data_IF_590148519799
#
_entry.id   IF_590148519799
#
_cell.length_a   1.000
_cell.length_b   1.000
_cell.length_c   1.000
_cell.angle_alpha   90.00
_cell.angle_beta   90.00
_cell.angle_gamma   90.00
#
_symmetry.space_group_name_H-M   'P 1'
#
loop_
_entity.id
_entity.type
_entity.pdbx_description
1 polymer ?
#
# COMPACT_ATOMS: atom_id res chain seq x y z
N UNK A 1 -16.08 -7.42 17.33
CA UNK A 1 -16.32 -6.61 17.02
C UNK A 1 -17.76 -5.38 17.29
N UNK A 2 -17.94 -4.97 17.92
CA UNK A 2 -19.19 -4.69 18.47
C UNK A 2 -19.37 -3.41 17.69
N UNK A 3 -20.89 -3.37 16.90
CA UNK A 3 -20.50 -2.04 15.45
C UNK A 3 -21.61 -1.23 16.79
N UNK A 4 -20.82 0.10 16.55
CA UNK A 4 -21.27 1.16 17.54
C UNK A 4 -22.84 1.23 16.67
N UNK A 5 -24.17 1.15 17.84
CA UNK A 5 -25.78 1.39 17.53
C UNK A 5 -25.72 2.60 18.88
N UNK A 6 -26.12 3.66 17.85
CA UNK A 6 -26.67 4.42 18.91
C UNK A 6 -27.78 4.81 19.05
N UNK A 7 -28.65 4.48 20.16
CA UNK A 7 -29.99 5.09 20.16
C UNK A 7 -30.48 6.08 20.62
N UNK A 8 -30.92 6.99 20.56
CA UNK A 8 -31.76 8.17 20.97
C UNK A 8 -33.44 8.16 21.06
N UNK A 9 -33.91 8.77 21.91
CA UNK A 9 -35.57 8.84 22.03
C UNK A 9 -36.17 9.70 22.84
N UNK A 10 -37.43 10.11 22.04
CA UNK A 10 -38.62 10.78 22.63
C UNK A 10 -39.84 10.23 22.98
N UNK A 11 -40.59 10.99 24.23
CA UNK A 11 -41.67 10.36 24.60
C UNK A 11 -42.60 11.58 24.56
N UNK A 12 -43.73 11.42 23.94
CA UNK A 12 -44.42 12.51 23.77
C UNK A 12 -45.71 12.09 24.15
N UNK A 13 -47.32 13.20 24.81
CA UNK A 13 -48.29 13.16 24.64
C UNK A 13 -48.93 12.33 23.54
N UNK A 14 -49.89 11.49 23.38
CA UNK A 14 -50.56 11.06 22.67
C UNK A 14 -51.90 12.10 22.16
N UNK A 15 -51.28 12.92 21.71
CA UNK A 15 -52.33 14.22 21.01
C UNK A 15 -51.97 14.81 19.44
N UNK A 16 -52.58 15.10 18.89
CA UNK A 16 -52.07 16.04 17.74
C UNK A 16 -50.80 16.87 17.63
N UNK A 17 -51.25 17.60 19.04
CA UNK A 17 -50.54 19.26 18.90
C UNK A 17 -48.73 18.72 18.86
N UNK A 18 -48.49 17.74 19.50
CA UNK A 18 -47.34 16.84 19.70
C UNK A 18 -46.26 16.31 18.42
N UNK A 19 -46.96 16.21 17.56
CA UNK A 19 -46.40 15.65 16.53
C UNK A 19 -45.52 16.40 16.16
N UNK A 20 -45.38 18.08 16.38
CA UNK A 20 -44.13 18.37 15.34
C UNK A 20 -43.29 18.21 16.50
N UNK A 21 -43.25 17.71 17.55
CA UNK A 21 -41.73 17.55 18.44
C UNK A 21 -41.43 16.34 17.53
N UNK A 22 -42.25 15.20 17.66
CA UNK A 22 -41.39 13.96 16.55
C UNK A 22 -40.98 14.36 15.21
N UNK A 23 -41.60 15.04 14.83
CA UNK A 23 -41.24 15.50 13.35
C UNK A 23 -39.68 16.22 13.23
N UNK A 24 -39.74 17.31 14.49
CA UNK A 24 -37.96 18.17 15.18
C UNK A 24 -37.37 16.80 15.73
N UNK A 25 -37.45 16.08 16.35
CA UNK A 25 -36.65 14.59 16.58
C UNK A 25 -35.92 14.06 15.12
N UNK A 26 -36.94 13.93 14.25
CA UNK A 26 -36.41 12.86 13.10
C UNK A 26 -35.62 14.00 12.51
N UNK A 27 -35.80 15.38 12.40
CA UNK A 27 -34.82 15.87 11.62
C UNK A 27 -33.68 16.11 12.86
N UNK A 28 -33.17 16.53 14.08
CA UNK A 28 -32.28 16.20 14.89
C UNK A 28 -31.17 15.27 14.65
N UNK A 29 -31.80 14.01 14.72
CA UNK A 29 -31.09 12.62 14.42
C UNK A 29 -30.65 12.30 12.65
N UNK A 30 -31.38 12.95 11.84
CA UNK A 30 -30.87 12.78 10.55
C UNK A 30 -30.42 14.18 9.80
N UNK A 31 -29.76 15.14 10.69
CA UNK A 31 -28.83 15.93 10.43
C UNK A 31 -27.68 15.42 11.17
N UNK A 32 -28.01 15.28 12.64
CA UNK A 32 -26.72 15.09 13.00
C UNK A 32 -26.28 13.42 12.92
N UNK A 33 -26.36 12.67 12.10
CA UNK A 33 -25.93 11.79 11.53
C UNK A 33 -25.57 11.36 9.96
N UNK A 34 -26.40 12.55 9.14
CA UNK A 34 -25.59 12.64 8.26
C UNK A 34 -26.45 12.60 7.03
N UNK A 35 -27.77 12.09 7.24
CA UNK A 35 -29.04 11.43 6.52
C UNK A 35 -28.89 12.07 5.41
N UNK A 36 -29.20 11.98 4.32
CA UNK A 36 -29.84 12.58 3.13
C UNK A 36 -31.25 12.94 3.44
N UNK A 37 -31.82 14.39 3.08
CA UNK A 37 -33.14 14.96 3.11
C UNK A 37 -33.89 14.90 3.13
N UNK A 38 -34.02 13.65 1.53
CA UNK A 38 -35.08 12.67 0.43
C UNK A 38 -35.00 11.36 2.09
N UNK A 39 -34.23 11.27 2.94
CA UNK A 39 -34.35 10.32 3.66
C UNK A 39 -35.23 10.21 4.69
N UNK A 40 -35.01 11.72 5.16
CA UNK A 40 -35.42 12.51 6.30
C UNK A 40 -36.90 13.14 6.45
N UNK A 41 -37.22 13.52 5.04
CA UNK A 41 -38.32 13.95 4.63
C UNK A 41 -39.04 12.59 4.66
N UNK A 42 -39.11 11.30 4.51
CA UNK A 42 -39.45 9.97 4.30
C UNK A 42 -40.11 9.78 5.05
N UNK A 43 -38.66 9.77 6.09
CA UNK A 43 -39.51 9.32 8.02
C UNK A 43 -40.08 10.57 8.21
N UNK A 44 -40.07 11.63 8.20
CA UNK A 44 -40.85 12.48 8.67
C UNK A 44 -42.64 12.22 8.78
N UNK A 45 -42.56 11.71 6.95
CA UNK A 45 -44.19 11.92 6.17
C UNK A 45 -44.34 10.37 7.17
N UNK A 46 -43.82 9.51 7.01
CA UNK A 46 -44.13 7.86 7.33
C UNK A 46 -44.57 8.19 9.14
N UNK A 47 -43.88 8.52 9.54
CA UNK A 47 -43.75 8.64 11.37
C UNK A 47 -44.89 9.27 11.73
N UNK A 48 -44.96 10.38 10.99
CA UNK A 48 -46.07 11.26 11.58
C UNK A 48 -47.64 10.78 11.10
N UNK A 49 -47.52 10.36 10.03
CA UNK A 49 -48.79 9.11 9.36
C UNK A 49 -49.01 7.97 10.38
N UNK A 50 -48.12 7.40 11.26
CA UNK A 50 -48.30 6.52 12.00
C UNK A 50 -48.32 6.63 12.93
N UNK A 51 -47.93 7.65 13.99
CA UNK A 51 -48.52 8.31 14.75
C UNK A 51 -49.90 8.79 14.78
N UNK A 52 -50.50 9.66 13.59
CA UNK A 52 -51.64 10.19 13.09
C UNK A 52 -52.87 8.97 13.39
N UNK A 53 -52.18 7.63 13.23
CA UNK A 53 -53.19 6.88 12.93
C UNK A 53 -53.00 5.89 14.54
N UNK A 54 -52.01 6.07 15.16
CA UNK A 54 -52.21 5.51 16.69
C UNK A 54 -53.14 6.24 17.33
N UNK A 55 -52.53 7.85 17.60
CA UNK A 55 -53.54 8.74 18.18
C UNK A 55 -54.70 8.50 18.10
N UNK A 56 -55.58 8.77 16.66
CA UNK A 56 -57.15 8.76 15.84
C UNK A 56 -57.76 7.30 16.32
N UNK A 57 -57.17 6.10 16.16
CA UNK A 57 -57.45 5.17 15.97
C UNK A 57 -57.62 4.16 17.84
N UNK A 58 -56.20 4.20 18.08
CA UNK A 58 -55.45 3.74 19.18
C UNK A 58 -55.73 3.93 20.40
N UNK A 59 -56.19 5.61 20.72
CA UNK A 59 -56.12 6.44 21.78
C UNK A 59 -57.37 6.77 22.22
N UNK A 60 -58.41 6.33 21.64
CA UNK A 60 -59.82 7.25 21.76
C UNK A 60 -60.30 6.69 23.31
N UNK A 61 -60.04 5.45 23.75
CA UNK A 61 -60.61 5.63 25.19
C UNK A 61 -59.57 5.65 26.53
N UNK A 62 -58.40 6.52 26.10
CA UNK A 62 -57.18 6.45 26.82
C UNK A 62 -57.11 7.85 26.81
N UNK A 63 -57.53 8.15 28.52
CA UNK A 63 -56.92 9.72 28.90
C UNK A 63 -55.04 9.29 29.19
N UNK A 64 -54.58 10.53 28.91
CA UNK A 64 -53.24 10.87 29.12
C UNK A 64 -51.89 9.54 28.12
N UNK A 65 -52.55 9.22 26.60
CA UNK A 65 -51.82 7.75 26.50
C UNK A 65 -50.09 8.60 26.11
N UNK A 66 -49.00 7.90 26.06
CA UNK A 66 -47.86 8.57 25.34
C UNK A 66 -47.44 7.53 24.44
N UNK A 67 -46.97 8.52 23.67
CA UNK A 67 -45.73 7.59 22.51
C UNK A 67 -44.54 7.84 22.67
N UNK A 68 -43.82 6.63 22.54
CA UNK A 68 -42.18 6.58 22.22
C UNK A 68 -41.73 6.59 20.96
N UNK A 69 -41.28 7.65 20.43
CA UNK A 69 -40.15 7.18 19.19
C UNK A 69 -38.98 7.26 19.43
N UNK A 70 -37.88 6.00 18.99
CA UNK A 70 -36.61 5.48 19.15
C UNK A 70 -36.08 5.60 18.09
N UNK A 71 -35.06 5.94 17.72
CA UNK A 71 -34.24 6.29 16.56
C UNK A 71 -33.13 4.88 16.64
N UNK A 72 -33.02 3.96 15.83
CA UNK A 72 -31.49 3.37 16.37
C UNK A 72 -30.83 3.51 14.93
N UNK A 73 -29.67 3.93 15.15
CA UNK A 73 -28.81 4.31 14.25
C UNK A 73 -27.66 3.10 13.76
N UNK A 74 -27.68 2.65 13.04
CA UNK A 74 -26.54 1.76 12.46
C UNK A 74 -25.86 2.12 10.78
N UNK A 75 -24.64 1.41 11.02
CA UNK A 75 -23.49 2.17 9.62
C UNK A 75 -24.19 2.29 8.62
N UNK A 76 -25.66 1.11 8.17
CA UNK A 76 -25.99 1.01 6.79
C UNK A 76 -27.59 1.16 7.24
N UNK A 77 -27.77 2.01 8.11
CA UNK A 77 -29.10 2.27 8.18
C UNK A 77 -29.88 2.81 9.14
N UNK A 78 -31.10 3.30 9.61
CA UNK A 78 -32.08 4.37 10.35
C UNK A 78 -33.15 3.61 10.46
N UNK A 79 -33.26 3.04 11.25
CA UNK A 79 -34.77 2.79 12.39
C UNK A 79 -35.24 3.11 13.12
N UNK A 80 -36.68 3.71 12.63
CA UNK A 80 -37.90 4.31 13.94
C UNK A 80 -38.16 3.27 14.28
N UNK A 81 -38.42 3.61 15.49
CA UNK A 81 -39.37 2.43 16.60
C UNK A 81 -40.66 3.62 17.23
N UNK A 82 -41.68 2.97 16.60
CA UNK A 82 -42.59 3.88 17.70
C UNK A 82 -42.95 2.63 18.75
N UNK A 83 -43.74 3.02 19.61
CA UNK A 83 -43.79 2.39 20.90
C UNK A 83 -44.86 3.06 21.56
N UNK A 84 -46.22 2.39 21.45
CA UNK A 84 -47.71 2.63 22.04
C UNK A 84 -48.29 1.77 23.17
N UNK A 85 -49.06 2.35 23.49
CA UNK A 85 -50.03 1.41 24.82
C UNK A 85 -51.52 1.50 24.06
N UNK A 86 -52.01 2.29 22.93
CA UNK A 86 -52.97 2.18 22.13
C UNK A 86 -53.68 0.27 22.21
N UNK A 87 -54.96 0.52 21.12
CA UNK A 87 -55.39 -0.67 20.53
C UNK A 87 -54.73 -1.57 19.99
N UNK A 88 -54.10 -2.59 19.64
CA UNK A 88 -53.52 -3.14 19.08
C UNK A 88 -53.68 -3.70 17.48
N UNK A 89 -53.09 -3.16 16.53
CA UNK A 89 -53.25 -2.93 15.02
C UNK A 89 -52.21 -3.28 14.31
N UNK A 90 -52.07 -4.18 13.51
CA UNK A 90 -50.63 -5.06 12.69
C UNK A 90 -51.35 -4.24 11.00
N UNK A 91 -50.28 -2.94 10.93
CA UNK A 91 -50.45 -2.54 9.26
C UNK A 91 -49.92 -3.12 8.16
N UNK A 92 -49.38 -4.35 9.05
CA UNK A 92 -49.11 -5.18 7.65
C UNK A 92 -50.19 -6.32 7.36
N UNK A 93 -50.92 -6.38 7.71
CA UNK A 93 -52.15 -7.25 7.56
C UNK A 93 -53.17 -6.20 6.47
N UNK A 94 -52.89 -5.28 6.19
CA UNK A 94 -54.10 -4.33 5.52
C UNK A 94 -53.63 -4.35 4.04
N UNK A 95 -54.28 -4.54 3.16
CA UNK A 95 -54.69 -4.71 1.59
C UNK A 95 -54.01 -3.59 1.26
N UNK A 96 -53.16 -3.59 -0.17
CA UNK A 96 -53.13 -2.24 -1.04
C UNK A 96 -54.33 -1.86 -1.62
N UNK A 97 -54.48 -0.30 -1.16
CA UNK A 97 -55.34 0.09 -1.78
C UNK A 97 -55.36 -0.09 -3.29
N UNK A 98 -56.17 0.00 -4.20
CA UNK A 98 -56.85 0.14 -5.25
C UNK A 98 -56.41 1.54 -5.94
N UNK A 99 -55.45 2.52 -6.50
CA UNK A 99 -55.25 3.55 -6.75
C UNK A 99 -55.85 4.03 -8.03
N UNK A 100 -56.40 3.50 -8.72
CA UNK A 100 -57.74 3.90 -9.75
C UNK A 100 -58.84 4.31 -9.07
N UNK A 101 -58.92 3.12 -8.52
CA UNK A 101 -60.90 3.65 -7.53
C UNK A 101 -60.42 4.76 -6.28
N UNK A 102 -59.37 4.55 -5.91
CA UNK A 102 -59.01 6.03 -4.81
C UNK A 102 -59.41 7.13 -5.80
N UNK A 103 -58.75 7.50 -6.88
CA UNK A 103 -58.78 8.62 -7.56
C UNK A 103 -60.38 8.91 -7.81
N UNK A 104 -60.69 7.99 -8.27
CA UNK A 104 -61.98 8.58 -8.64
C UNK A 104 -63.22 8.58 -8.05
N UNK A 105 -63.15 7.71 -6.62
CA UNK A 105 -63.74 8.00 -5.52
C UNK A 105 -63.58 9.27 -4.19
N UNK A 106 -62.54 9.85 -4.77
CA UNK A 106 -61.82 11.33 -3.92
C UNK A 106 -62.37 11.14 -2.34
N UNK A 107 -61.74 9.78 -1.78
CA UNK A 107 -61.37 9.64 -0.50
C UNK A 107 -60.62 10.26 0.29
N UNK A 108 -60.52 11.25 1.25
CA UNK A 108 -59.92 12.07 1.96
C UNK A 108 -59.16 10.95 2.95
N UNK A 109 -58.32 10.19 3.15
CA UNK A 109 -57.65 9.24 3.68
C UNK A 109 -57.41 7.55 3.65
N UNK A 110 -56.66 7.16 4.41
CA UNK A 110 -56.67 5.87 3.98
C UNK A 110 -55.53 5.33 3.31
N UNK A 111 -54.16 6.61 2.53
CA UNK A 111 -52.93 6.22 2.02
C UNK A 111 -52.03 5.99 2.85
N UNK A 112 -52.29 5.80 4.44
CA UNK A 112 -51.09 5.76 5.14
C UNK A 112 -50.05 4.51 5.07
N UNK A 113 -50.74 3.50 5.10
CA UNK A 113 -50.04 2.41 5.28
C UNK A 113 -49.61 2.09 3.87
N UNK A 114 -50.34 2.32 3.23
CA UNK A 114 -49.04 2.71 1.78
C UNK A 114 -48.28 3.48 1.50
N UNK A 115 -48.09 4.39 2.04
CA UNK A 115 -47.05 5.28 1.90
C UNK A 115 -45.94 4.77 2.92
N UNK A 116 -46.02 4.53 4.13
CA UNK A 116 -45.40 3.91 4.43
C UNK A 116 -44.32 2.63 4.12
N UNK A 117 -45.02 1.50 3.31
CA UNK A 117 -44.70 0.69 2.37
C UNK A 117 -44.08 0.98 1.04
N UNK A 118 -44.21 2.28 0.60
CA UNK A 118 -43.67 3.22 -0.30
C UNK A 118 -42.37 3.57 -0.10
N UNK A 119 -42.25 3.91 1.15
CA UNK A 119 -41.19 4.83 1.28
C UNK A 119 -40.53 4.17 2.09
N UNK A 120 -40.67 3.29 2.83
CA UNK A 120 -39.89 2.47 3.70
C UNK A 120 -39.44 1.13 3.55
N UNK A 121 -37.99 0.84 3.76
CA UNK A 121 -37.76 -0.70 2.99
C UNK A 121 -37.63 -1.82 3.77
N UNK A 122 -37.97 -1.95 5.07
CA UNK A 122 -38.55 -2.77 5.86
C UNK A 122 -39.50 -2.19 6.93
N UNK A 123 -40.26 -2.98 7.82
CA UNK A 123 -41.52 -2.55 8.29
C UNK A 123 -41.83 -3.91 9.04
N UNK A 124 -41.74 -3.50 10.66
CA UNK A 124 -42.03 -4.77 11.55
C UNK A 124 -42.82 -3.86 12.59
N UNK A 125 -44.06 -5.66 12.79
CA UNK A 125 -44.70 -4.74 13.94
C UNK A 125 -44.78 -6.15 15.10
N UNK A 126 -44.54 -5.62 16.11
CA UNK A 126 -44.41 -6.49 16.95
C UNK A 126 -45.28 -6.30 18.26
N UNK A 127 -46.44 -6.91 19.13
CA UNK A 127 -46.63 -6.74 20.51
C UNK A 127 -45.81 -7.23 21.08
N UNK A 128 -45.75 -6.23 22.23
CA UNK A 128 -44.38 -6.73 23.70
C UNK A 128 -44.76 -6.23 24.70
N UNK A 129 -43.90 -6.44 25.75
CA UNK A 129 -44.76 -6.18 27.22
C UNK A 129 -44.21 -4.67 27.32
N UNK A 130 -44.05 -3.47 26.86
CA UNK A 130 -44.29 -2.32 26.29
C UNK A 130 -45.25 -1.92 25.50
N UNK A 131 -45.85 -2.65 24.96
CA UNK A 131 -47.24 -2.05 24.43
C UNK A 131 -46.73 -2.59 22.29
N UNK A 132 -47.51 -1.62 21.51
CA UNK A 132 -47.70 -2.38 20.16
C UNK A 132 -46.35 -1.37 20.18
N UNK A 133 -45.38 -2.21 18.77
CA UNK A 133 -43.92 -1.25 18.62
C UNK A 133 -43.91 -1.83 16.93
N UNK A 134 -44.44 -0.83 16.28
CA UNK A 134 -43.83 -0.42 14.78
C UNK A 134 -42.32 -0.02 14.58
N UNK A 135 -41.85 -0.96 13.86
CA UNK A 135 -40.24 -0.49 13.14
C UNK A 135 -40.08 -0.68 12.04
N UNK A 136 -40.02 0.50 11.51
CA UNK A 136 -39.56 0.86 10.29
C UNK A 136 -38.29 1.67 9.62
N UNK A 137 -37.74 1.10 8.80
CA UNK A 137 -36.54 0.61 8.58
C UNK A 137 -36.29 1.17 6.89
N UNK A 138 -34.84 2.31 7.04
CA UNK A 138 -34.50 3.01 5.55
C UNK A 138 -32.82 2.16 5.79
N UNK A 139 -32.31 1.64 4.60
CA UNK A 139 -31.04 1.53 4.21
C UNK A 139 -30.58 2.63 3.92
N UNK A 140 -29.25 3.24 4.24
CA UNK A 140 -28.58 4.70 3.82
C UNK A 140 -28.45 4.38 2.07
N UNK A 141 -28.02 5.29 1.19
CA UNK A 141 -28.58 5.08 0.05
C UNK A 141 -26.53 5.48 0.35
N UNK A 142 -26.14 4.71 0.46
CA UNK A 142 -24.62 4.24 0.32
C UNK A 142 -24.65 4.22 -1.24
N UNK A 143 -24.68 4.56 -2.14
CA UNK A 143 -23.91 5.13 -3.27
C UNK A 143 -22.58 4.33 -2.60
N UNK A 144 -22.25 3.25 -2.97
CA UNK A 144 -21.20 2.68 -2.77
C UNK A 144 -20.22 3.21 -3.85
N UNK A 145 -18.99 3.71 -3.39
CA UNK A 145 -18.31 4.46 -4.29
C UNK A 145 -17.90 3.17 -5.00
N UNK A 146 -18.48 2.10 -5.76
CA UNK A 146 -17.67 1.45 -6.44
C UNK A 146 -16.34 2.57 -7.32
N UNK A 147 -15.50 2.30 -7.36
CA UNK A 147 -14.30 2.96 -7.92
C UNK A 147 -14.92 3.60 -9.38
N UNK A 148 -15.02 5.24 -9.09
CA UNK A 148 -15.47 5.30 -10.89
C UNK A 148 -14.23 4.84 -12.04
N UNK A 149 -13.54 4.26 -11.53
CA UNK A 149 -12.67 3.57 -12.68
C UNK A 149 -12.71 2.88 -13.39
N UNK A 150 -14.30 1.65 -13.00
CA UNK A 150 -14.75 0.96 -13.32
C UNK A 150 -15.31 0.74 -14.33
N UNK A 151 -16.35 1.81 -14.42
CA UNK A 151 -17.80 2.32 -15.03
C UNK A 151 -17.66 2.81 -15.94
N UNK A 152 -16.07 3.07 -16.62
CA UNK A 152 -16.25 3.86 -17.74
C UNK A 152 -15.50 2.37 -18.61
N UNK A 153 -14.58 1.50 -18.38
CA UNK A 153 -14.40 0.32 -18.76
C UNK A 153 -15.36 -0.14 -19.42
N UNK A 154 -16.53 -0.92 -18.13
CA UNK A 154 -17.59 -1.45 -18.64
C UNK A 154 -18.83 -1.10 -19.96
N UNK A 155 -18.58 0.19 -20.07
CA UNK A 155 -19.38 1.08 -21.36
C UNK A 155 -18.56 0.99 -22.30
N UNK A 156 -17.41 0.31 -22.76
CA UNK A 156 -16.74 -0.35 -23.70
C UNK A 156 -17.13 -0.95 -24.85
N UNK A 157 -17.44 -1.49 -25.84
CA UNK A 157 -17.08 -2.10 -26.65
C UNK A 157 -16.35 -3.24 -26.29
N UNK A 158 -16.59 -4.21 -26.79
CA UNK A 158 -15.61 -5.72 -26.66
C UNK A 158 -14.44 -5.73 -27.17
N UNK A 159 -14.62 -4.79 -28.82
CA UNK A 159 -13.35 -4.59 -29.21
C UNK A 159 -12.36 -3.55 -28.31
N UNK A 160 -12.77 -2.62 -28.21
CA UNK A 160 -11.89 -1.75 -26.83
C UNK A 160 -11.30 -1.84 -26.29
N UNK A 161 -12.42 -3.14 -25.14
CA UNK A 161 -12.39 -3.79 -24.11
C UNK A 161 -10.36 -4.65 -24.16
N UNK A 162 -10.83 -5.56 -25.96
CA UNK A 162 -9.66 -6.62 -26.02
C UNK A 162 -8.26 -5.39 -26.14
N UNK A 163 -8.20 -4.38 -27.29
CA UNK A 163 -7.48 -3.29 -27.38
C UNK A 163 -6.62 -2.58 -26.02
N UNK A 164 -7.41 -2.47 -24.95
CA UNK A 164 -7.08 -2.00 -23.69
C UNK A 164 -6.56 -2.91 -22.92
N UNK A 165 -6.87 -4.04 -22.48
CA UNK A 165 -6.37 -5.28 -21.61
C UNK A 165 -4.90 -5.70 -22.74
N UNK A 166 -4.97 -5.78 -23.97
CA UNK A 166 -3.48 -6.34 -24.94
C UNK A 166 -2.84 -5.08 -24.73
N UNK A 167 -2.92 -3.78 -24.89
CA UNK A 167 -2.07 -2.84 -24.55
C UNK A 167 -1.56 -2.99 -23.00
N UNK A 168 -2.20 -2.88 -22.39
CA UNK A 168 -2.12 -2.98 -20.78
C UNK A 168 -0.83 -3.98 -20.94
N UNK A 169 -1.60 -5.66 -21.14
CA UNK A 169 -0.44 -6.37 -21.15
C UNK A 169 0.86 -6.42 -21.81
N UNK A 170 0.74 -5.44 -23.22
CA UNK A 170 2.42 -5.38 -23.30
C UNK A 170 3.54 -4.40 -22.62
N UNK A 171 2.41 -3.39 -22.13
CA UNK A 171 3.06 -2.19 -21.07
C UNK A 171 3.71 -2.87 -19.50
N UNK A 172 2.53 -3.74 -19.41
CA UNK A 172 3.23 -4.69 -18.31
C UNK A 172 4.11 -5.58 -18.56
N UNK A 173 4.35 -6.04 -20.02
CA UNK A 173 5.58 -7.23 -20.64
C UNK A 173 6.98 -6.24 -20.86
N UNK A 174 6.45 -5.36 -21.13
CA UNK A 174 8.00 -4.34 -21.03
C UNK A 174 8.53 -3.72 -20.08
N UNK A 175 7.59 -3.47 -19.10
CA UNK A 175 8.32 -3.08 -17.70
C UNK A 175 9.09 -4.34 -16.96
N UNK A 176 7.61 -6.14 -17.06
CA UNK A 176 9.01 -6.55 -16.80
C UNK A 176 9.99 -7.08 -16.88
N UNK A 177 10.30 -7.12 -18.70
CA UNK A 177 11.35 -7.43 -19.34
C UNK A 177 12.04 -6.43 -19.45
N UNK A 178 12.20 -4.94 -18.79
CA UNK A 178 13.29 -3.79 -18.31
C UNK A 178 13.50 -4.44 -17.32
N UNK A 179 12.76 -4.77 -15.93
CA UNK A 179 13.29 -5.08 -14.79
C UNK A 179 14.19 -6.22 -14.34
N UNK A 180 14.09 -7.24 -15.30
CA UNK A 180 14.88 -8.67 -15.79
C UNK A 180 16.20 -8.20 -16.11
N UNK A 181 16.19 -7.39 -17.65
CA UNK A 181 17.64 -6.71 -18.41
C UNK A 181 18.02 -5.76 -17.18
N UNK A 182 17.90 -5.13 -16.56
CA UNK A 182 18.58 -4.28 -15.29
C UNK A 182 18.93 -4.91 -14.55
N UNK A 183 18.40 -6.06 -13.84
CA UNK A 183 19.27 -6.90 -12.72
C UNK A 183 20.17 -7.64 -13.68
N UNK A 184 20.32 -8.23 -14.95
CA UNK A 184 20.96 -8.85 -15.57
C UNK A 184 22.25 -8.03 -15.60
N UNK A 185 22.07 -6.99 -16.50
CA UNK A 185 23.14 -5.56 -16.65
C UNK A 185 24.16 -5.78 -14.92
N UNK A 186 23.08 -4.90 -14.19
CA UNK A 186 24.32 -5.12 -13.35
C UNK A 186 25.19 -6.73 -12.94
N UNK A 187 23.71 -7.63 -12.60
CA UNK A 187 25.35 -8.98 -12.25
C UNK A 187 26.34 -9.26 -13.14
N UNK A 188 26.08 -8.65 -14.62
CA UNK A 188 27.12 -8.62 -15.45
C UNK A 188 28.13 -7.96 -15.46
N UNK A 189 27.69 -6.64 -15.48
CA UNK A 189 29.10 -6.12 -14.82
C UNK A 189 29.88 -6.00 -13.62
N UNK A 190 28.78 -6.30 -12.52
CA UNK A 190 29.89 -7.22 -11.50
C UNK A 190 30.86 -7.85 -11.49
N UNK A 191 30.37 -8.97 -11.98
CA UNK A 191 31.05 -10.28 -12.57
C UNK A 191 32.20 -9.82 -13.59
N UNK A 192 31.93 -8.83 -14.28
CA UNK A 192 32.75 -8.32 -15.41
C UNK A 192 34.31 -8.09 -14.35
N UNK A 193 33.68 -6.67 -13.85
CA UNK A 193 34.31 -5.81 -12.31
C UNK A 193 35.65 -7.11 -11.74
N UNK A 194 34.68 -7.72 -11.21
CA UNK A 194 35.50 -9.08 -9.97
C UNK A 194 36.36 -9.67 -11.09
N UNK A 195 36.37 -10.33 -12.28
CA UNK A 195 37.04 -10.95 -12.75
C UNK A 195 38.18 -10.02 -13.37
N UNK A 196 38.14 -8.78 -13.80
CA UNK A 196 39.48 -7.78 -13.99
C UNK A 196 39.94 -7.50 -12.58
N UNK A 197 39.52 -7.47 -11.55
CA UNK A 197 40.05 -7.08 -10.45
C UNK A 197 40.82 -8.16 -9.74
N UNK A 198 40.17 -9.37 -9.53
CA UNK A 198 40.93 -10.17 -9.47
C UNK A 198 42.10 -11.19 -10.65
N UNK A 199 42.25 -10.93 -11.34
CA UNK A 199 43.46 -10.93 -12.43
C UNK A 199 44.57 -9.87 -12.27
N UNK A 200 44.32 -8.14 -11.92
CA UNK A 200 45.15 -7.16 -11.42
C UNK A 200 45.62 -7.97 -10.07
N UNK A 201 44.94 -7.93 -9.19
CA UNK A 201 45.39 -8.69 -7.44
C UNK A 201 46.12 -9.32 -7.36
N UNK A 202 45.75 -10.24 -8.55
CA UNK A 202 47.15 -11.41 -8.64
C UNK A 202 48.07 -11.39 -9.19
N UNK A 203 48.09 -10.68 -10.62
CA UNK A 203 49.37 -9.85 -10.77
C UNK A 203 49.87 -8.75 -10.19
N UNK A 204 49.23 -8.32 -8.95
CA UNK A 204 49.76 -7.22 -8.23
C UNK A 204 50.91 -8.20 -7.27
N UNK A 205 50.27 -9.37 -6.38
CA UNK A 205 50.63 -10.33 -5.87
C UNK A 205 51.86 -10.92 -5.93
N UNK A 206 52.03 -11.22 -7.78
CA UNK A 206 53.32 -11.53 -8.50
C UNK A 206 54.39 -11.03 -8.80
N UNK A 207 54.08 -9.52 -8.82
CA UNK A 207 55.13 -8.53 -9.17
C UNK A 207 55.93 -8.50 -7.64
N UNK A 208 55.22 -8.11 -6.66
CA UNK A 208 55.84 -7.56 -5.50
C UNK A 208 56.40 -8.97 -3.93
N UNK A 209 56.55 -10.22 -4.63
CA UNK A 209 57.43 -11.41 -3.79
C UNK A 209 58.78 -10.29 -3.44
N UNK A 210 59.45 -10.13 -4.56
CA UNK A 210 60.98 -9.98 -4.66
C UNK A 210 61.18 -8.11 -3.57
N UNK A 211 60.50 -7.34 -4.08
CA UNK A 211 60.37 -6.42 -3.21
C UNK A 211 59.78 -6.44 -1.88
N UNK A 212 58.72 -7.08 -1.37
CA UNK A 212 58.37 -7.44 0.12
C UNK A 212 59.49 -7.82 0.37
N UNK A 213 60.22 -9.18 0.15
CA UNK A 213 61.16 -9.86 0.58
C UNK A 213 62.95 -9.04 0.91
N UNK A 214 62.83 -7.91 0.04
CA UNK A 214 63.95 -7.66 0.24
C UNK A 214 63.81 -5.80 0.86
N UNK A 215 62.80 -6.16 1.22
CA UNK A 215 62.08 -4.51 2.04
C UNK A 215 62.46 -3.49 1.39
N UNK A 216 62.13 -3.39 0.32
CA UNK A 216 61.86 -2.09 -0.81
C UNK A 216 61.31 -1.16 -0.60
N UNK A 217 60.50 -0.50 0.36
CA UNK A 217 59.27 0.53 0.38
C UNK A 217 59.65 1.16 -0.83
N UNK A 218 60.44 1.86 -1.30
CA UNK A 218 60.48 2.48 -2.54
C UNK A 218 59.69 2.09 -3.40
N UNK A 219 60.11 0.71 -3.93
CA UNK A 219 59.45 -0.12 -5.28
C UNK A 219 57.55 -0.50 -4.83
N UNK A 220 58.04 -1.26 -3.61
CA UNK A 220 56.40 -1.76 -3.04
C UNK A 220 55.47 0.05 -3.12
N UNK A 221 55.78 0.89 -3.10
CA UNK A 221 55.00 2.04 -3.51
C UNK A 221 54.62 1.99 -4.96
N UNK A 222 55.84 2.61 -5.51
CA UNK A 222 56.00 2.86 -7.15
C UNK A 222 55.18 1.08 -7.67
N UNK A 223 55.09 0.36 -7.24
CA UNK A 223 53.91 -0.20 -7.91
C UNK A 223 52.87 -0.71 -7.17
N UNK A 224 52.17 -0.08 -6.35
CA UNK A 224 51.32 0.44 -5.72
C UNK A 224 50.61 1.39 -6.34
N UNK A 225 50.97 2.89 -6.78
CA UNK A 225 50.87 3.91 -7.36
C UNK A 225 50.68 3.59 -9.11
N UNK A 226 51.59 2.65 -9.79
CA UNK A 226 51.07 2.08 -10.94
C UNK A 226 49.92 1.26 -11.24
N UNK A 227 49.58 1.13 -10.22
CA UNK A 227 48.16 -0.47 -10.15
C UNK A 227 47.24 0.54 -10.17
N UNK A 228 46.98 1.52 -9.14
CA UNK A 228 46.08 2.40 -8.94
C UNK A 228 46.06 3.44 -10.54
N UNK A 229 47.35 3.97 -10.78
CA UNK A 229 46.49 5.29 -11.92
C UNK A 229 46.70 3.68 -13.35
N UNK A 230 46.90 2.92 -13.56
CA UNK A 230 46.84 2.36 -15.02
C UNK A 230 45.04 1.72 -15.12
N UNK A 231 44.65 1.80 -13.66
CA UNK A 231 43.03 0.89 -13.39
C UNK A 231 42.26 1.99 -13.41
N UNK A 232 42.44 3.08 -13.06
CA UNK A 232 41.53 4.83 -13.42
C UNK A 232 40.44 4.81 -12.22
N UNK A 233 39.30 5.19 -12.05
CA UNK A 233 38.37 5.42 -11.03
C UNK A 233 37.92 3.70 -10.39
N UNK A 234 38.61 2.37 -11.14
CA UNK A 234 37.42 1.44 -10.29
C UNK A 234 38.81 0.99 -9.34
N UNK A 235 39.69 1.14 -9.40
CA UNK A 235 40.44 1.08 -7.76
C UNK A 235 40.94 2.44 -7.07
N UNK A 236 40.25 2.33 -6.51
CA UNK A 236 40.26 3.50 -4.85
C UNK A 236 41.18 3.36 -4.07
N UNK A 237 41.58 2.18 -3.89
CA UNK A 237 43.32 1.79 -3.05
C UNK A 237 43.78 1.03 -3.67
N UNK A 238 45.02 0.78 -3.27
CA UNK A 238 46.40 -0.58 -3.72
C UNK A 238 47.22 0.00 -2.53
N UNK A 239 47.49 -1.54 -1.97
CA UNK A 239 48.50 -2.01 -1.07
C UNK A 239 48.89 -3.19 -0.86
N UNK A 240 50.25 -3.21 -0.30
CA UNK A 240 50.66 -4.39 -0.11
C UNK A 240 51.19 -4.43 1.33
N UNK A 241 50.61 -5.88 2.28
CA UNK A 241 50.88 -5.66 3.81
C UNK A 241 51.85 -7.05 3.63
N UNK A 242 52.20 -7.32 4.78
CA UNK A 242 53.25 -8.30 5.44
C UNK A 242 51.80 -9.61 6.01
N UNK A 243 52.47 -10.64 6.49
CA UNK A 243 51.48 -11.69 6.53
C UNK A 243 50.83 -11.62 7.67
N UNK A 244 50.85 -10.52 8.32
CA UNK A 244 50.10 -9.83 9.77
C UNK A 244 49.69 -8.73 9.38
N UNK A 245 49.44 -8.50 8.32
CA UNK A 245 48.31 -7.31 8.16
C UNK A 245 48.74 -5.66 7.95
N UNK A 246 50.41 -5.67 8.22
CA UNK A 246 50.55 -4.20 8.63
C UNK A 246 51.48 -3.92 7.07
N UNK A 247 50.70 -2.52 6.90
CA UNK A 247 50.72 -2.08 5.80
C UNK A 247 51.90 -1.72 5.21
N UNK A 248 52.67 -2.18 4.27
CA UNK A 248 54.29 -1.21 3.85
C UNK A 248 54.02 -0.55 2.89
N UNK A 249 52.95 -0.81 2.00
CA UNK A 249 52.63 0.56 0.81
C UNK A 249 51.29 0.93 0.36
N UNK A 250 50.97 1.96 0.56
CA UNK A 250 49.41 1.87 -0.03
C UNK A 250 49.74 3.22 -0.97
N UNK A 251 48.48 3.67 -1.75
CA UNK A 251 48.19 4.70 -3.01
C UNK A 251 46.72 4.70 -2.89
N UNK A 252 46.41 5.98 -3.10
CA UNK A 252 46.78 7.01 -2.65
C UNK A 252 47.69 7.26 -0.98
N UNK A 253 48.36 7.96 -0.61
CA UNK A 253 48.77 7.56 0.44
C UNK A 253 47.52 8.50 1.58
N UNK A 254 47.18 7.21 2.37
CA UNK A 254 46.38 7.74 3.28
C UNK A 254 47.02 6.93 5.32
N UNK A 255 47.25 8.58 5.82
CA UNK A 255 47.89 8.19 6.99
C UNK A 255 47.21 7.67 7.71
N UNK A 256 46.09 7.35 7.62
CA UNK A 256 44.81 6.62 8.59
C UNK A 256 45.22 4.93 8.49
N UNK A 257 45.54 4.59 7.35
CA UNK A 257 45.89 3.30 6.97
C UNK A 257 47.31 2.89 7.11
N UNK A 258 47.78 3.67 7.00
CA UNK A 258 49.49 3.34 6.94
C UNK A 258 49.82 3.19 8.62
N UNK A 259 49.09 3.73 9.50
CA UNK A 259 49.34 3.90 10.80
C UNK A 259 48.42 2.81 11.57
N UNK A 260 48.18 1.75 10.90
CA UNK A 260 46.68 0.65 11.81
C UNK A 260 47.06 -0.58 10.69
N UNK A 261 46.86 -1.74 11.25
CA UNK A 261 46.77 -2.95 11.30
C UNK A 261 45.75 -2.78 10.23
N UNK A 262 45.91 -3.72 8.70
CA UNK A 262 44.36 -3.42 7.84
C UNK A 262 43.31 -4.76 8.75
N UNK A 263 42.83 -4.34 9.38
CA UNK A 263 41.97 -5.69 10.14
C UNK A 263 40.67 -5.97 9.24
N UNK A 264 40.40 -7.49 9.00
CA UNK A 264 39.89 -8.47 8.69
C UNK A 264 39.60 -8.99 8.89
N UNK A 265 39.80 -9.51 10.41
CA UNK A 265 39.96 -10.47 11.34
C UNK A 265 38.69 -11.15 11.98
N UNK A 266 37.20 -10.89 11.39
CA UNK A 266 35.92 -10.97 11.86
C UNK A 266 35.36 -11.27 10.43
N UNK A 267 35.51 -11.21 8.66
CA UNK A 267 34.72 -11.44 7.88
C UNK A 267 35.33 -12.59 6.98
N UNK A 268 34.06 -13.85 6.85
CA UNK A 268 34.48 -14.73 5.69
C UNK A 268 34.12 -14.55 4.18
N UNK A 269 35.25 -14.45 3.54
CA UNK A 269 35.30 -14.06 1.96
C UNK A 269 33.70 -14.32 1.45
N UNK A 270 33.06 -13.63 0.42
CA UNK A 270 32.35 -13.85 -0.39
C UNK A 270 32.17 -14.51 -1.52
N UNK A 271 33.78 -14.50 -1.93
CA UNK A 271 33.66 -15.45 -2.78
C UNK A 271 35.27 -15.69 -2.95
N UNK A 272 35.83 -16.44 -3.34
CA UNK A 272 37.37 -17.16 -3.74
C UNK A 272 37.28 -17.63 -5.44
N UNK A 273 38.44 -16.76 -6.01
CA UNK A 273 38.88 -16.93 -7.20
C UNK A 273 40.20 -17.34 -7.73
N UNK A 274 40.79 -18.30 -7.99
CA UNK A 274 42.30 -18.04 -8.49
C UNK A 274 43.54 -17.78 -7.35
N UNK A 275 43.07 -17.99 -6.02
CA UNK A 275 43.78 -17.52 -4.85
C UNK A 275 43.33 -16.07 -4.45
N UNK A 276 42.23 -15.98 -5.22
CA UNK A 276 41.96 -14.17 -4.42
C UNK A 276 41.03 -14.46 -3.72
N UNK A 277 41.13 -13.66 -2.59
CA UNK A 277 39.60 -13.86 -1.75
C UNK A 277 39.01 -12.74 -1.48
N UNK A 278 37.65 -12.26 -1.57
CA UNK A 278 36.67 -11.56 -1.84
C UNK A 278 36.19 -11.07 -0.55
N UNK A 279 36.05 -9.78 0.13
CA UNK A 279 35.62 -9.29 1.29
C UNK A 279 34.81 -8.36 0.42
N UNK A 280 33.61 -8.40 1.68
CA UNK A 280 32.54 -6.87 1.35
C UNK A 280 32.64 -6.11 2.59
N UNK A 281 32.39 -5.14 3.06
CA UNK A 281 32.43 -3.96 3.93
C UNK A 281 31.73 -2.93 3.77
N UNK A 282 31.40 -2.37 4.79
CA UNK A 282 30.75 -1.29 4.54
C UNK A 282 31.50 -0.22 5.76
N UNK A 283 32.32 1.44 5.29
CA UNK A 283 33.16 2.22 5.74
C UNK A 283 31.81 3.57 5.41
N UNK A 284 31.64 4.19 6.80
CA UNK A 284 31.52 5.39 6.51
C UNK A 284 29.75 5.37 5.85
N UNK A 285 29.04 4.28 5.62
CA UNK A 285 28.05 4.25 4.84
C UNK A 285 28.23 3.98 3.30
N UNK A 286 29.48 3.60 3.17
CA UNK A 286 29.84 3.56 1.55
C UNK A 286 30.37 1.85 1.74
N UNK A 287 29.45 1.08 0.87
CA UNK A 287 29.74 -0.44 0.36
C UNK A 287 31.08 -0.56 -0.13
N UNK A 288 31.91 -1.66 -0.13
CA UNK A 288 33.27 -1.24 -0.35
C UNK A 288 33.81 -3.32 -0.71
N UNK A 289 34.85 -3.36 -1.90
CA UNK A 289 35.23 -4.81 -1.86
C UNK A 289 36.75 -4.34 -2.17
N UNK A 290 36.97 -5.49 -1.13
CA UNK A 290 38.18 -5.78 -1.13
C UNK A 290 39.03 -6.98 -1.76
N UNK A 291 40.05 -7.04 -2.75
CA UNK A 291 40.25 -8.53 -3.53
C UNK A 291 41.67 -8.38 -2.95
N UNK A 292 42.01 -9.57 -2.26
CA UNK A 292 43.42 -9.83 -1.29
C UNK A 292 43.64 -11.22 -2.07
N UNK A 293 45.29 -11.24 -2.62
CA UNK A 293 45.85 -12.04 -2.93
C UNK A 293 47.27 -12.35 -2.33
N UNK A 294 47.50 -13.92 -2.04
CA UNK A 294 48.46 -14.02 -1.12
C UNK A 294 50.06 -13.51 -1.87
N UNK A 295 50.98 -13.13 -1.28
CA UNK A 295 52.33 -12.87 -1.97
C UNK A 295 53.11 -14.08 -1.54
N UNK A 296 53.52 -14.80 -2.07
CA UNK A 296 54.12 -16.45 -2.30
C UNK A 296 55.50 -16.24 -2.54
N UNK A 297 56.71 -16.77 -1.60
CA UNK A 297 57.87 -16.98 -2.15
C UNK A 297 58.02 -17.92 -2.85
N UNK A 298 58.29 -17.58 -4.03
CA UNK A 298 58.92 -18.80 -5.45
C UNK A 298 59.35 -19.70 -4.84
N UNK A 299 58.61 -21.09 -4.80
CA UNK A 299 59.35 -22.34 -4.90
C UNK A 299 59.37 -22.82 -3.21
N UNK A 300 59.22 -21.81 -2.06
CA UNK A 300 60.20 -22.32 -1.06
C UNK A 300 58.76 -22.56 0.39
N UNK A 301 57.52 -21.28 0.32
CA UNK A 301 56.67 -21.27 1.95
C UNK A 301 55.22 -21.91 1.54
N UNK A 302 54.76 -22.33 2.62
CA UNK A 302 53.44 -22.46 2.94
C UNK A 302 52.72 -22.17 3.06
N UNK A 303 53.25 -20.64 3.84
CA UNK A 303 52.77 -19.60 4.03
C UNK A 303 53.16 -18.38 3.75
N UNK A 304 52.01 -16.96 3.35
CA UNK A 304 52.29 -16.15 2.31
C UNK A 304 53.25 -15.22 3.65
N UNK A 305 54.34 -14.43 2.35
CA UNK A 305 54.84 -13.46 3.08
C UNK A 305 54.00 -12.40 3.18
N UNK A 306 52.88 -12.11 2.49
CA UNK A 306 52.42 -10.85 3.02
C UNK A 306 50.88 -10.92 1.76
N UNK A 307 50.54 -9.77 1.75
CA UNK A 307 49.08 -9.99 1.11
C UNK A 307 49.58 -8.51 -0.23
N UNK A 308 48.90 -8.89 -1.45
CA UNK A 308 48.36 -7.70 -2.13
C UNK A 308 46.73 -7.16 -2.43
N UNK A 309 46.37 -6.12 -1.69
CA UNK A 309 44.92 -5.63 -1.48
C UNK A 309 44.83 -4.56 -2.75
N UNK A 310 43.64 -5.02 -3.50
CA UNK A 310 42.88 -3.75 -4.00
C UNK A 310 41.25 -3.67 -3.29
N UNK A 311 41.45 -2.10 -2.99
CA UNK A 311 40.07 -1.88 -2.60
C UNK A 311 39.12 -1.29 -3.83
N UNK A 312 37.73 -1.65 -3.98
CA UNK A 312 36.97 -1.06 -5.22
C UNK A 312 35.38 -0.34 -4.58
N UNK A 313 35.07 0.58 -4.86
CA UNK A 313 33.59 0.95 -4.17
C UNK A 313 33.02 0.47 -5.30
N UNK A 314 31.99 0.00 -4.32
CA UNK A 314 30.48 -0.49 -5.12
C UNK A 314 29.68 0.38 -5.75
N UNK A 315 29.71 1.72 -5.42
CA UNK A 315 29.80 2.90 -6.08
C UNK A 315 29.84 3.05 -7.97
N UNK A 316 31.38 2.43 -7.62
CA UNK A 316 31.65 2.44 -9.67
C UNK A 316 30.92 1.20 -10.38
N UNK A 317 30.56 0.28 -9.29
CA UNK A 317 30.01 -1.25 -9.87
C UNK A 317 28.42 0.01 -10.43
N UNK A 318 27.92 0.49 -9.67
CA UNK A 318 26.57 1.29 -9.95
C UNK A 318 26.39 2.05 -10.75
N UNK A 319 27.42 2.96 -10.97
CA UNK A 319 27.69 4.06 -11.85
C UNK A 319 27.85 3.28 -13.41
N UNK A 320 28.51 2.15 -13.60
CA UNK A 320 28.88 1.69 -14.98
C UNK A 320 27.81 0.80 -15.14
N UNK A 321 27.22 0.22 -14.32
CA UNK A 321 25.66 -0.53 -14.58
C UNK A 321 24.52 0.95 -14.88
N UNK A 322 24.07 1.90 -14.10
CA UNK A 322 23.67 2.96 -14.50
C UNK A 322 23.64 3.76 -15.89
N UNK A 323 24.62 3.71 -16.46
CA UNK A 323 25.21 3.98 -17.64
C UNK A 323 24.51 3.08 -18.80
N UNK A 324 24.95 1.58 -18.36
CA UNK A 324 24.15 0.50 -19.32
C UNK A 324 22.53 0.76 -19.76
N UNK A 325 21.77 0.94 -18.34
CA UNK A 325 20.48 1.50 -18.08
C UNK A 325 19.75 2.27 -18.74
N UNK A 326 20.83 3.21 -18.96
CA UNK A 326 19.91 4.47 -19.40
C UNK A 326 19.92 4.59 -20.91
N UNK A 327 20.91 3.61 -21.57
CA UNK A 327 21.08 3.09 -22.99
C UNK A 327 20.15 1.93 -23.19
N UNK A 328 19.55 0.90 -22.08
CA UNK A 328 18.36 0.16 -23.07
C UNK A 328 17.20 0.84 -22.60
N UNK A 329 16.95 2.08 -21.88
CA UNK A 329 15.50 3.05 -21.28
C UNK A 329 15.41 3.11 -23.17
N UNK A 330 16.26 3.55 -23.35
CA UNK A 330 16.45 4.65 -24.59
C UNK A 330 15.84 3.72 -25.87
N UNK A 331 16.67 2.48 -25.75
CA UNK A 331 16.43 1.38 -26.83
C UNK A 331 14.98 0.64 -26.58
N UNK A 332 14.26 0.61 -25.38
CA UNK A 332 12.91 -0.26 -25.30
C UNK A 332 11.75 1.35 -25.69
N UNK A 333 12.33 2.25 -25.01
CA UNK A 333 11.15 3.44 -25.92
C UNK A 333 11.30 3.73 -27.21
N UNK A 334 12.56 3.67 -28.15
CA UNK A 334 12.10 3.90 -29.61
C UNK A 334 11.90 2.38 -30.22
N UNK A 335 11.83 0.85 -29.08
CA UNK A 335 10.75 0.12 -30.00
C UNK A 335 9.78 -0.04 -29.83
N UNK A 336 9.51 0.74 -28.58
CA UNK A 336 7.88 0.81 -27.94
C UNK A 336 7.04 1.63 -28.99
N UNK A 337 7.50 2.82 -29.69
CA UNK A 337 7.25 3.71 -30.38
C UNK A 337 7.11 3.65 -31.84
N UNK A 338 8.33 2.20 -32.39
CA UNK A 338 8.29 1.56 -33.24
C UNK A 338 6.97 0.64 -34.13
N UNK A 339 6.84 -0.16 -32.70
CA UNK A 339 6.01 -1.20 -32.57
C UNK A 339 4.35 -0.55 -32.78
N UNK A 340 4.42 0.35 -32.27
CA UNK A 340 2.69 1.34 -32.10
C UNK A 340 2.56 2.28 -33.49
N UNK A 341 3.54 2.54 -34.28
CA UNK A 341 3.39 3.22 -35.95
C UNK A 341 3.30 2.42 -36.82
N UNK A 342 3.32 0.78 -37.26
CA UNK A 342 3.39 0.33 -38.13
C UNK A 342 2.28 -0.79 -37.44
#
# INVERSE_FOLDING_TARGET
MFKHVSKEEVVIPATMGHLRDVREFIEHVGKKHKYADKVINSFKLVVDEACTNIIRHGYMDIKDGKITVRAIIRRMSLTMVIIDQGKSFDPRQVKNPDLGKYVEIGKKGGLGIFMMRKLMDDIQYNLTNRGNELRLTKMRDVELKRHRVLTWFDSLSLRRKSFIITSVSIVLLTIATYFVLESQIYSNIKEEVFTEATAITKNYADINWEPLNNENDILLFENAKSVKENHGEMIRFSMVTTSDYEVMAVFPLNLNLVSKNFDLQHSEPIEEVNNVSVYQTSILDTSVYYFIAPIELKNIAEEPIGYAVLWIEESYIGNKASSAKTDLAILLLVGCVGATIG
#
